data_IF_757100522039
#
_entry.id   IF_757100522039
#
_cell.length_a   1.000
_cell.length_b   1.000
_cell.length_c   1.000
_cell.angle_alpha   90.00
_cell.angle_beta   90.00
_cell.angle_gamma   90.00
#
_symmetry.space_group_name_H-M   'P 1'
#
loop_
_entity.id
_entity.type
_entity.pdbx_description
1 polymer ?
#
# COMPACT_ATOMS: atom_id res chain seq x y z
N UNK A 1 -22.19 4.81 -8.92
CA UNK A 1 -22.59 5.47 -9.56
C UNK A 1 -20.82 5.84 -10.10
N UNK A 2 -20.32 5.89 -11.06
CA UNK A 2 -18.98 5.72 -11.44
C UNK A 2 -18.58 7.63 -11.96
N UNK A 3 -17.66 7.81 -10.51
CA UNK A 3 -17.14 9.17 -10.49
C UNK A 3 -16.10 9.21 -12.21
N UNK A 4 -16.30 10.69 -12.33
CA UNK A 4 -15.55 10.52 -13.79
C UNK A 4 -14.92 11.41 -13.41
N UNK A 5 -13.24 10.67 -13.04
CA UNK A 5 -12.53 11.66 -12.96
C UNK A 5 -11.32 12.13 -13.90
N UNK A 6 -10.90 13.35 -14.64
CA UNK A 6 -10.19 13.80 -15.48
C UNK A 6 -8.52 13.91 -14.65
N UNK A 7 -8.22 13.61 -15.91
CA UNK A 7 -6.31 13.25 -15.56
C UNK A 7 -5.63 14.59 -14.54
N UNK A 8 -6.45 16.27 -15.10
CA UNK A 8 -6.09 17.28 -13.93
C UNK A 8 -6.67 16.83 -13.33
N UNK A 9 -7.46 16.60 -12.74
CA UNK A 9 -7.84 16.62 -11.23
C UNK A 9 -7.35 15.38 -10.37
N UNK A 10 -6.93 14.24 -11.15
CA UNK A 10 -6.27 13.07 -10.77
C UNK A 10 -4.91 13.99 -10.13
N UNK A 11 -4.03 14.78 -11.02
CA UNK A 11 -2.83 15.48 -10.89
C UNK A 11 -3.14 16.39 -9.70
N UNK A 12 -4.50 17.32 -9.69
CA UNK A 12 -4.23 18.46 -8.53
C UNK A 12 -4.04 17.42 -7.37
N UNK A 13 -5.28 16.90 -6.86
CA UNK A 13 -5.39 15.79 -5.96
C UNK A 13 -3.97 15.35 -5.66
N UNK A 14 -3.32 14.66 -6.62
CA UNK A 14 -2.18 14.06 -6.50
C UNK A 14 -0.90 14.87 -5.53
N UNK A 15 -1.29 16.12 -6.24
CA UNK A 15 -0.48 16.80 -5.87
C UNK A 15 -0.80 17.19 -4.06
N UNK A 16 -2.09 17.60 -4.17
CA UNK A 16 -2.27 18.09 -2.46
C UNK A 16 -1.73 17.01 -1.58
N UNK A 17 -2.14 15.61 -2.19
CA UNK A 17 -1.99 14.65 -0.99
C UNK A 17 -0.14 14.33 -1.05
N UNK A 18 0.41 14.92 -1.91
CA UNK A 18 1.64 15.02 -1.57
C UNK A 18 2.27 15.98 -0.92
N UNK A 19 1.40 17.19 -0.74
CA UNK A 19 2.40 18.06 0.51
C UNK A 19 1.27 17.88 1.77
N UNK A 20 0.22 17.12 2.18
CA UNK A 20 0.01 16.88 3.17
C UNK A 20 0.74 15.11 3.76
N UNK A 21 0.94 14.47 2.88
CA UNK A 21 1.94 13.63 3.41
C UNK A 21 3.38 14.29 4.36
N UNK A 22 3.58 15.52 3.66
CA UNK A 22 5.35 15.76 4.13
C UNK A 22 5.12 16.49 4.70
N UNK A 23 3.85 18.02 4.84
CA UNK A 23 3.52 19.20 5.96
C UNK A 23 2.68 18.21 6.80
N UNK A 24 1.70 17.60 7.04
CA UNK A 24 0.63 17.74 7.91
C UNK A 24 1.02 16.10 8.57
N UNK A 25 1.83 14.79 7.90
CA UNK A 25 2.35 13.97 8.48
C UNK A 25 3.90 14.53 8.50
N UNK A 26 4.46 15.00 8.47
CA UNK A 26 5.91 15.15 8.60
C UNK A 26 6.78 13.65 8.06
N UNK A 27 6.21 13.64 7.54
CA UNK A 27 6.57 11.95 6.47
C UNK A 27 8.06 12.16 5.37
N UNK A 28 8.84 12.02 5.52
CA UNK A 28 10.38 11.95 4.66
C UNK A 28 10.54 11.06 3.46
N UNK A 29 10.93 12.00 2.89
CA UNK A 29 10.97 10.64 1.65
C UNK A 29 12.10 9.76 1.92
N UNK A 30 11.98 8.39 0.99
CA UNK A 30 12.03 7.30 1.84
C UNK A 30 11.64 6.07 3.11
N UNK A 31 10.03 7.09 3.84
CA UNK A 31 9.44 6.67 4.58
C UNK A 31 8.35 5.48 3.99
N UNK A 32 7.47 4.29 3.91
CA UNK A 32 6.73 3.62 3.77
C UNK A 32 5.44 3.86 3.91
N UNK A 33 4.21 4.19 3.14
CA UNK A 33 3.61 4.60 3.13
C UNK A 33 2.53 3.06 2.47
N UNK A 34 2.05 2.23 3.64
CA UNK A 34 0.89 1.24 3.70
C UNK A 34 -0.31 1.98 3.21
N UNK A 35 -0.42 1.68 1.95
CA UNK A 35 -2.10 1.84 1.72
C UNK A 35 -2.96 0.20 1.67
N UNK A 36 -4.13 0.73 1.99
CA UNK A 36 -5.18 -0.42 2.52
C UNK A 36 -6.65 0.42 2.12
N UNK A 37 -6.98 0.23 1.28
CA UNK A 37 -7.62 0.08 -0.07
C UNK A 37 -8.45 -0.55 -0.96
N UNK A 38 -9.23 -1.10 -1.19
CA UNK A 38 -10.17 -1.71 -2.61
C UNK A 38 -9.82 -0.57 -3.70
N UNK A 39 -10.14 -1.20 -4.84
CA UNK A 39 -10.00 -0.89 -6.14
C UNK A 39 -10.86 0.50 -6.46
N UNK A 40 -10.65 1.60 -6.00
CA UNK A 40 -10.89 2.64 -6.14
C UNK A 40 -10.27 3.84 -6.85
N UNK A 41 -10.99 4.48 -7.84
CA UNK A 41 -10.39 5.93 -8.68
C UNK A 41 -9.59 6.79 -7.49
N UNK A 42 -9.41 6.59 -6.14
CA UNK A 42 -8.62 7.46 -5.10
C UNK A 42 -7.36 6.53 -5.01
N UNK A 43 -7.38 5.38 -5.36
CA UNK A 43 -6.47 4.34 -5.45
C UNK A 43 -4.76 4.85 -6.42
N UNK A 44 -5.33 5.50 -7.45
CA UNK A 44 -3.95 6.13 -8.10
C UNK A 44 -3.92 7.68 -7.62
N UNK A 45 -4.94 8.48 -7.04
CA UNK A 45 -4.41 9.78 -6.52
C UNK A 45 -3.58 9.40 -5.09
N UNK A 46 -3.64 8.67 -4.64
CA UNK A 46 -2.74 7.89 -3.27
C UNK A 46 -1.85 7.48 -4.01
N UNK A 47 -1.54 6.88 -5.12
CA UNK A 47 -0.14 5.92 -5.11
C UNK A 47 0.74 7.26 -5.86
N UNK A 48 0.10 8.19 -7.30
CA UNK A 48 0.92 8.86 -7.72
C UNK A 48 1.70 10.21 -6.28
N UNK A 49 0.30 10.56 -5.59
CA UNK A 49 1.15 11.59 -4.53
C UNK A 49 1.88 10.95 -3.58
N UNK A 50 2.22 9.75 -3.63
CA UNK A 50 3.38 9.34 -2.18
C UNK A 50 4.17 8.88 -3.51
N UNK A 51 4.26 8.64 -4.73
CA UNK A 51 5.79 8.72 -5.45
C UNK A 51 6.04 9.87 -5.37
N UNK A 52 5.54 11.19 -5.38
CA UNK A 52 5.90 12.56 -6.10
C UNK A 52 6.42 12.91 -4.78
N UNK A 53 5.75 12.60 -3.51
CA UNK A 53 6.38 12.71 -2.23
C UNK A 53 7.99 12.19 -1.87
N UNK A 54 8.36 11.20 -2.74
CA UNK A 54 9.31 10.40 -2.63
C UNK A 54 9.44 9.45 -1.90
N UNK A 55 8.24 8.94 -1.88
CA UNK A 55 7.61 7.78 0.00
C UNK A 55 7.49 6.51 -0.79
N UNK A 56 7.55 4.94 -0.21
CA UNK A 56 7.63 4.27 -0.72
C UNK A 56 5.74 3.50 -0.45
N UNK A 57 5.51 3.17 -1.51
CA UNK A 57 4.38 2.50 -1.91
C UNK A 57 3.80 1.11 -1.28
N UNK A 58 3.76 0.98 -0.13
CA UNK A 58 3.33 -0.50 0.31
C UNK A 58 1.77 -1.02 0.11
N UNK A 59 1.54 -1.84 -1.03
CA UNK A 59 0.03 -1.81 -1.29
C UNK A 59 -0.11 -2.99 0.13
N UNK A 60 -0.99 -2.67 0.72
CA UNK A 60 -1.47 -4.17 1.75
C UNK A 60 -2.87 -4.48 1.54
N UNK A 61 -2.73 -5.98 0.76
CA UNK A 61 -4.09 -6.83 0.28
C UNK A 61 -4.54 -6.97 2.07
N UNK A 62 -5.94 -6.47 2.40
CA UNK A 62 -6.83 -6.84 3.64
C UNK A 62 -6.95 -8.31 3.38
N UNK A 63 -6.43 -8.94 2.71
CA UNK A 63 -7.23 -10.72 2.55
C UNK A 63 -5.65 -11.67 3.30
N UNK A 64 -4.75 -11.13 4.17
CA UNK A 64 -4.07 -12.08 4.80
C UNK A 64 -4.49 -11.97 6.08
N UNK A 65 -5.34 -13.02 6.49
CA UNK A 65 -5.48 -13.18 7.67
C UNK A 65 -4.27 -13.20 8.38
N UNK A 66 -4.18 -13.06 9.44
CA UNK A 66 -3.20 -13.61 10.90
C UNK A 66 -3.29 -14.80 10.96
N UNK A 67 -3.70 -15.93 10.14
CA UNK A 67 -3.68 -17.19 10.76
C UNK A 67 -2.72 -18.24 9.90
N UNK A 68 -2.06 -17.72 9.50
CA UNK A 68 -0.64 -18.52 8.61
C UNK A 68 0.92 -18.54 9.27
N UNK A 69 0.61 -17.44 10.09
CA UNK A 69 1.67 -17.87 10.92
C UNK A 69 2.12 -19.33 12.01
N UNK A 70 1.42 -20.23 11.41
CA UNK A 70 1.76 -21.78 12.13
C UNK A 70 2.38 -22.36 11.22
N UNK A 71 3.87 -21.82 10.86
CA UNK A 71 4.77 -22.74 10.87
C UNK A 71 4.15 -24.25 10.62
N UNK A 72 4.53 -24.79 9.10
CA UNK A 72 4.86 -25.85 8.71
C UNK A 72 5.52 -26.86 8.83
N UNK A 73 5.77 -26.93 10.25
CA UNK A 73 7.07 -27.77 10.85
C UNK A 73 6.84 -29.55 10.61
N UNK A 74 5.85 -29.53 10.42
CA UNK A 74 5.51 -30.69 9.85
C UNK A 74 6.31 -31.82 8.17
N UNK A 75 7.44 -31.19 8.17
CA UNK A 75 8.19 -31.65 6.68
C UNK A 75 9.39 -31.45 7.58
N UNK A 76 9.71 -32.25 8.78
CA UNK A 76 10.88 -33.11 9.08
C UNK A 76 10.63 -34.37 10.07
N UNK A 77 10.09 -34.69 9.93
CA UNK A 77 9.71 -35.92 10.58
C UNK A 77 9.40 -37.16 9.89
N UNK A 78 10.07 -37.43 8.80
CA UNK A 78 10.18 -38.81 7.57
C UNK A 78 11.37 -39.01 8.02
N UNK A 79 11.68 -39.98 9.37
CA UNK A 79 12.24 -41.58 9.52
C UNK A 79 13.25 -42.11 8.90
N UNK A 80 14.27 -41.80 8.84
CA UNK A 80 15.36 -42.69 8.75
C UNK A 80 15.24 -43.95 9.21
N UNK A 81 14.44 -44.80 8.34
CA UNK A 81 14.63 -46.56 8.92
C UNK A 81 14.49 -47.18 7.78
N UNK A 82 15.67 -47.67 7.41
CA UNK A 82 15.88 -49.17 6.89
C UNK A 82 16.98 -48.95 6.16
#
# INVERSE_FOLDING_TARGET
MGEVMTYRKLEERSRAFAAYLQEGLGLQKGDRVALMMPNLLQYPVALFGILRAGMIVVNVNPYIPRANWSISSTTAARRRSS
#
